data_IF_182958247351
#
_entry.id   IF_182958247351
#
_cell.length_a   1.000
_cell.length_b   1.000
_cell.length_c   1.000
_cell.angle_alpha   90.00
_cell.angle_beta   90.00
_cell.angle_gamma   90.00
#
_symmetry.space_group_name_H-M   'P 1'
#
loop_
_entity.id
_entity.type
_entity.pdbx_description
1 polymer ?
#
# COMPACT_ATOMS: atom_id res chain seq x y z
N UNK A 1 -21.06 -9.23 -4.42
CA UNK A 1 -20.01 -8.48 -4.27
C UNK A 1 -19.34 -8.19 -2.82
N UNK A 2 -18.45 -8.79 -1.89
CA UNK A 2 -18.10 -8.65 -1.12
C UNK A 2 -17.65 -7.54 -0.48
N UNK A 3 -17.73 -6.81 0.78
CA UNK A 3 -16.91 -5.51 0.75
C UNK A 3 -15.46 -5.58 1.05
N UNK A 4 -14.70 -6.82 0.89
CA UNK A 4 -12.99 -7.17 0.79
C UNK A 4 -13.07 -6.66 -0.96
N UNK A 5 -14.01 -7.40 -1.63
CA UNK A 5 -13.76 -7.73 -3.11
C UNK A 5 -13.98 -6.18 -3.80
N UNK A 6 -14.75 -5.69 -3.09
CA UNK A 6 -15.63 -4.20 -3.91
C UNK A 6 -14.18 -3.16 -3.54
N UNK A 7 -13.47 -3.12 -2.60
CA UNK A 7 -12.06 -2.37 -2.27
C UNK A 7 -10.87 -2.79 -2.99
N UNK A 8 -11.05 -3.55 -3.10
CA UNK A 8 -9.58 -4.55 -3.88
C UNK A 8 -10.35 -3.72 -5.62
N UNK A 9 -11.20 -4.08 -5.93
CA UNK A 9 -11.64 -3.19 -7.35
C UNK A 9 -11.13 -2.63 -6.95
N UNK A 10 -11.78 -1.03 -6.34
CA UNK A 10 -11.38 0.49 -6.15
C UNK A 10 -9.56 0.87 -6.33
N UNK A 11 -9.39 0.14 -5.47
CA UNK A 11 -7.68 0.17 -5.26
C UNK A 11 -7.27 0.03 -6.99
N UNK A 12 -7.54 -1.08 -6.95
CA UNK A 12 -6.85 -1.53 -8.35
C UNK A 12 -7.31 -0.71 -9.23
N UNK A 13 -8.30 -0.19 -9.81
CA UNK A 13 -8.72 1.08 -10.68
C UNK A 13 -8.11 2.30 -10.10
N UNK A 14 -7.87 2.51 -9.24
CA UNK A 14 -6.92 3.56 -8.73
C UNK A 14 -5.51 3.59 -8.94
N UNK A 15 -4.94 2.38 -8.97
CA UNK A 15 -3.53 2.73 -8.92
C UNK A 15 -3.01 2.12 -10.26
N UNK A 16 -4.27 1.14 -10.94
CA UNK A 16 -3.65 1.14 -12.51
C UNK A 16 -4.24 2.48 -13.52
N UNK A 17 -5.67 2.81 -13.33
CA UNK A 17 -6.09 4.00 -14.25
C UNK A 17 -6.21 5.37 -13.56
N UNK A 18 -5.89 5.55 -12.38
CA UNK A 18 -5.73 6.67 -11.94
C UNK A 18 -7.06 7.05 -11.51
N UNK A 19 -8.16 6.72 -11.59
CA UNK A 19 -9.84 6.67 -11.63
C UNK A 19 -10.38 5.38 -11.04
N UNK A 20 -11.36 5.48 -10.10
CA UNK A 20 -12.28 4.53 -9.51
C UNK A 20 -13.56 5.16 -9.94
N UNK A 21 -14.64 4.45 -10.24
CA UNK A 21 -16.08 4.89 -10.67
C UNK A 21 -16.80 4.04 -9.88
N UNK A 22 -18.01 4.54 -9.53
CA UNK A 22 -18.61 3.49 -8.99
C UNK A 22 -20.30 4.14 -9.28
N UNK A 23 -21.04 3.31 -9.49
CA UNK A 23 -22.57 3.29 -10.23
C UNK A 23 -23.30 3.62 -8.76
N UNK A 24 -24.18 4.55 -8.30
CA UNK A 24 -24.98 4.67 -7.27
C UNK A 24 -26.13 4.05 -7.62
N UNK A 25 -26.83 3.37 -7.22
CA UNK A 25 -28.56 2.89 -7.34
C UNK A 25 -29.22 3.10 -6.69
N UNK A 26 -30.45 3.70 -6.47
CA UNK A 26 -31.10 3.79 -5.49
C UNK A 26 -32.54 3.81 -6.20
N UNK A 27 -33.26 3.11 -5.12
CA UNK A 27 -34.29 2.13 -5.15
C UNK A 27 -35.39 3.44 -3.68
N UNK A 28 -36.09 4.00 -3.95
CA UNK A 28 -37.31 4.67 -3.33
C UNK A 28 -36.45 5.94 -2.75
N UNK A 29 -35.72 6.53 -2.94
CA UNK A 29 -34.84 8.02 -2.63
C UNK A 29 -33.58 7.25 -1.49
N UNK A 30 -33.26 5.49 -1.46
CA UNK A 30 -32.29 5.41 -0.61
C UNK A 30 -31.37 4.56 -1.68
N UNK A 31 -30.26 4.72 -1.14
CA UNK A 31 -28.79 3.85 -1.96
C UNK A 31 -29.22 2.58 -1.35
N UNK A 32 -29.25 1.42 -2.66
CA UNK A 32 -29.30 0.22 -2.28
C UNK A 32 -28.09 -0.42 -2.63
N UNK A 33 -27.41 0.22 -3.91
CA UNK A 33 -26.27 -0.90 -4.49
C UNK A 33 -25.31 0.15 -4.98
N UNK A 34 -24.13 -0.47 -4.50
CA UNK A 34 -22.72 0.48 -5.40
C UNK A 34 -22.03 -0.82 -6.21
N UNK A 35 -21.91 -0.07 -7.47
CA UNK A 35 -21.56 -1.02 -8.75
C UNK A 35 -20.39 -0.66 -9.09
N UNK A 36 -18.97 -1.19 -9.17
CA UNK A 36 -17.70 -0.64 -9.56
C UNK A 36 -17.90 -1.02 -10.90
N UNK A 37 -17.81 0.07 -11.56
CA UNK A 37 -17.50 0.21 -13.21
C UNK A 37 -15.84 0.08 -13.93
N UNK A 38 -15.51 0.01 -14.94
CA UNK A 38 -14.38 -0.66 -15.43
C UNK A 38 -14.23 0.83 -16.34
N UNK A 39 -12.84 1.73 -16.02
CA UNK A 39 -12.15 3.08 -15.70
C UNK A 39 -12.06 2.74 -17.29
N UNK A 40 -11.60 1.98 -18.51
CA UNK A 40 -11.51 1.79 -19.85
C UNK A 40 -12.88 2.44 -20.44
N UNK A 41 -13.55 1.86 -19.82
CA UNK A 41 -14.91 1.97 -20.27
C UNK A 41 -16.24 3.68 -19.86
N UNK A 42 -15.61 4.40 -19.67
CA UNK A 42 -15.93 5.78 -19.17
C UNK A 42 -15.29 6.85 -19.70
N UNK A 43 -16.16 8.11 -20.16
CA UNK A 43 -15.54 9.12 -20.39
C UNK A 43 -16.35 10.63 -19.58
N UNK A 44 -16.12 10.83 -18.45
CA UNK A 44 -16.41 12.46 -18.64
C UNK A 44 -16.45 13.14 -19.48
N UNK A 45 -17.22 13.73 -19.54
CA UNK A 45 -17.70 14.96 -20.65
C UNK A 45 -18.69 15.88 -19.46
N UNK A 46 -18.26 16.99 -20.23
CA UNK A 46 -18.91 18.58 -19.67
C UNK A 46 -20.41 18.69 -20.56
N UNK A 47 -21.33 18.63 -20.12
CA UNK A 47 -22.51 19.46 -20.96
C UNK A 47 -22.45 20.61 -21.04
N UNK A 48 -23.31 21.46 -22.59
CA UNK A 48 -23.01 22.78 -22.42
C UNK A 48 -23.61 23.93 -21.63
N UNK A 49 -24.16 23.38 -20.40
CA UNK A 49 -25.22 23.85 -19.65
C UNK A 49 -23.81 23.98 -18.31
N UNK A 50 -22.53 23.25 -18.75
CA UNK A 50 -21.64 23.19 -17.32
C UNK A 50 -21.53 21.94 -16.58
N UNK A 51 -22.85 21.41 -16.79
CA UNK A 51 -22.60 19.94 -16.03
C UNK A 51 -21.70 18.76 -16.02
N UNK A 52 -21.48 18.27 -15.17
CA UNK A 52 -20.50 16.91 -15.53
C UNK A 52 -21.72 15.88 -15.86
N UNK A 53 -21.12 15.16 -16.36
CA UNK A 53 -21.97 13.46 -17.11
C UNK A 53 -20.62 12.35 -17.65
N UNK A 54 -21.22 11.17 -17.10
CA UNK A 54 -20.49 9.99 -17.14
C UNK A 54 -20.72 9.45 -18.69
N UNK A 55 -20.08 9.25 -19.14
CA UNK A 55 -20.87 7.82 -21.09
C UNK A 55 -20.06 7.31 -20.79
N UNK A 56 -20.88 6.04 -20.36
CA UNK A 56 -20.58 4.86 -20.24
C UNK A 56 -20.78 3.80 -21.01
N UNK A 57 -20.00 3.03 -21.52
CA UNK A 57 -20.17 1.86 -22.90
C UNK A 57 -19.86 0.67 -22.60
N UNK A 58 -21.03 -0.28 -21.65
CA UNK A 58 -20.98 -1.48 -21.65
C UNK A 58 -20.32 -2.68 -22.52
N UNK A 59 -19.42 -2.64 -22.17
CA UNK A 59 -18.30 -4.10 -22.94
C UNK A 59 -19.18 -5.35 -23.47
N UNK A 60 -19.94 -5.77 -22.81
CA UNK A 60 -20.77 -6.74 -23.00
C UNK A 60 -22.02 -6.65 -24.39
N UNK A 61 -22.67 -5.16 -24.13
CA UNK A 61 -23.80 -5.35 -25.35
C UNK A 61 -23.43 -3.87 -26.34
N UNK A 62 -22.50 -3.52 -25.90
CA UNK A 62 -22.52 -2.17 -26.81
C UNK A 62 -22.65 -1.13 -26.53
N UNK A 63 -23.63 -0.79 -25.56
CA UNK A 63 -24.96 -0.09 -24.99
C UNK A 63 -24.17 0.94 -24.81
N UNK A 64 -23.99 2.79 -25.14
CA UNK A 64 -23.66 3.21 -24.58
C UNK A 64 -24.95 4.23 -23.73
N UNK A 65 -24.63 4.39 -22.18
CA UNK A 65 -25.38 5.16 -21.40
C UNK A 65 -24.89 6.24 -20.98
N UNK A 66 -25.87 7.09 -20.45
CA UNK A 66 -25.08 8.48 -19.52
C UNK A 66 -25.88 8.01 -18.21
N UNK A 67 -24.57 8.87 -17.70
CA UNK A 67 -24.75 8.28 -16.04
C UNK A 67 -24.52 9.85 -15.37
N UNK A 68 -25.91 10.49 -14.74
CA UNK A 68 -25.62 11.61 -14.25
C UNK A 68 -24.34 12.15 -13.07
N UNK A 69 -23.81 13.06 -12.55
CA UNK A 69 -22.35 13.20 -11.74
C UNK A 69 -23.28 12.86 -10.29
N UNK A 70 -24.80 13.11 -10.05
CA UNK A 70 -25.12 12.80 -8.16
C UNK A 70 -25.31 11.04 -8.53
N UNK A 71 -25.47 10.20 -9.32
CA UNK A 71 -25.29 9.16 -9.31
C UNK A 71 -23.83 8.77 -9.27
N UNK A 72 -23.40 8.98 -10.05
CA UNK A 72 -21.50 8.54 -9.80
C UNK A 72 -20.61 9.21 -8.65
N UNK A 73 -20.05 7.84 -8.37
CA UNK A 73 -19.17 8.56 -7.04
C UNK A 73 -18.09 8.11 -8.27
N UNK A 74 -17.17 9.21 -7.82
CA UNK A 74 -15.26 9.07 -8.64
C UNK A 74 -14.55 9.47 -8.03
N UNK A 75 -13.69 8.68 -7.63
CA UNK A 75 -12.59 8.57 -6.75
C UNK A 75 -11.43 8.70 -7.72
N UNK A 76 -10.86 10.51 -7.84
CA UNK A 76 -9.91 10.47 -8.73
C UNK A 76 -8.49 10.04 -8.25
N UNK A 77 -7.45 9.42 -8.60
CA UNK A 77 -5.83 9.83 -7.81
C UNK A 77 -5.47 10.86 -7.87
N UNK A 78 -4.19 10.81 -8.13
CA UNK A 78 -3.44 12.24 -8.71
C UNK A 78 -4.03 12.53 -9.73
N UNK A 79 -4.27 13.99 -9.85
CA UNK A 79 -4.67 14.66 -10.81
C UNK A 79 -4.31 16.20 -11.08
N UNK A 80 -3.79 16.66 -12.53
CA UNK A 80 -3.42 17.98 -12.64
C UNK A 80 -4.70 18.97 -12.79
N UNK A 81 -5.99 18.56 -13.06
CA UNK A 81 -6.73 19.47 -13.53
C UNK A 81 -7.72 19.76 -12.30
N UNK A 82 -7.75 18.22 -11.49
CA UNK A 82 -8.62 18.42 -10.50
C UNK A 82 -9.64 17.50 -11.02
N UNK A 83 -9.80 16.92 -12.31
CA UNK A 83 -10.97 16.49 -12.62
C UNK A 83 -10.86 14.94 -12.68
N UNK A 84 -9.80 14.53 -13.76
CA UNK A 84 -9.39 13.04 -13.96
C UNK A 84 -7.78 12.69 -13.47
N UNK A 85 -8.18 11.58 -12.99
CA UNK A 85 -6.32 11.23 -12.46
C UNK A 85 -5.59 10.30 -13.44
N UNK A 86 -4.26 10.93 -13.43
CA UNK A 86 -3.47 10.63 -14.24
C UNK A 86 -3.57 8.85 -13.98
N UNK A 87 -2.96 8.04 -14.98
CA UNK A 87 -3.19 6.45 -15.04
C UNK A 87 -1.64 6.40 -14.97
N UNK A 88 -1.14 5.65 -13.72
CA UNK A 88 0.19 5.18 -13.33
C UNK A 88 0.77 4.30 -14.43
N UNK A 89 -0.08 3.26 -15.04
CA UNK A 89 0.61 2.75 -16.83
C UNK A 89 1.02 3.48 -17.74
N UNK A 90 -0.04 4.52 -17.98
CA UNK A 90 -0.07 5.30 -19.14
C UNK A 90 1.64 6.20 -18.60
N UNK A 91 1.65 7.10 -17.08
CA UNK A 91 3.01 7.76 -17.57
C UNK A 91 4.01 6.75 -17.09
N UNK A 92 4.11 5.56 -16.77
CA UNK A 92 5.27 4.79 -16.56
C UNK A 92 5.52 4.04 -17.62
N UNK A 93 4.64 4.01 -18.59
CA UNK A 93 4.57 2.81 -19.73
C UNK A 93 6.38 2.83 -20.72
N UNK A 94 6.82 3.64 -20.38
CA UNK A 94 8.81 3.41 -20.84
C UNK A 94 8.85 2.29 -19.70
N UNK A 95 8.63 2.67 -18.47
CA UNK A 95 9.78 2.09 -17.79
C UNK A 95 9.19 0.24 -17.71
N UNK A 96 7.42 0.36 -17.81
CA UNK A 96 7.18 -1.27 -17.86
C UNK A 96 7.35 -1.77 -19.27
N UNK A 97 7.56 -0.79 -20.36
CA UNK A 97 8.53 -1.35 -21.51
C UNK A 97 9.84 -2.28 -21.28
N UNK A 98 10.60 -1.43 -21.12
CA UNK A 98 12.04 -1.29 -20.32
C UNK A 98 11.99 -3.06 -19.77
N UNK A 99 11.08 -3.26 -19.05
CA UNK A 99 11.33 -4.27 -17.54
C UNK A 99 10.63 -5.20 -18.86
N UNK A 100 9.74 -5.21 -19.39
CA UNK A 100 9.08 -6.60 -20.29
C UNK A 100 10.58 -6.70 -21.85
N UNK A 101 10.89 -5.94 -22.43
CA UNK A 101 12.16 -5.98 -22.78
C UNK A 101 13.12 -6.59 -22.21
N UNK A 102 13.67 -5.98 -21.36
CA UNK A 102 14.65 -6.66 -20.57
C UNK A 102 14.46 -8.36 -19.77
N UNK A 103 13.11 -8.54 -19.82
CA UNK A 103 12.39 -9.93 -19.35
C UNK A 103 12.77 -11.35 -20.45
N UNK A 104 12.08 -10.14 -21.76
CA UNK A 104 12.10 -11.44 -22.96
C UNK A 104 13.91 -11.06 -23.17
N UNK A 105 14.44 -10.82 -23.35
CA UNK A 105 15.90 -10.62 -24.06
C UNK A 105 16.13 -11.52 -22.75
N UNK A 106 16.52 -11.47 -21.90
CA UNK A 106 16.45 -12.92 -20.85
C UNK A 106 16.51 -14.54 -20.82
N UNK A 107 14.80 -14.44 -21.01
CA UNK A 107 14.44 -15.21 -21.50
C UNK A 107 14.65 -15.89 -23.11
N UNK A 108 15.05 -15.08 -23.77
CA UNK A 108 15.72 -15.86 -25.19
C UNK A 108 17.72 -15.66 -24.74
N UNK A 109 17.94 -15.22 -23.79
CA UNK A 109 19.40 -15.42 -23.81
C UNK A 109 19.15 -17.23 -23.18
N UNK A 110 18.75 -17.33 -21.97
CA UNK A 110 18.46 -18.58 -21.27
C UNK A 110 17.68 -19.69 -22.41
N UNK A 111 16.63 -19.11 -23.11
CA UNK A 111 16.78 -20.38 -24.00
C UNK A 111 17.72 -20.52 -25.14
N UNK A 112 18.52 -20.00 -25.21
CA UNK A 112 19.72 -20.36 -26.64
C UNK A 112 20.99 -20.09 -25.93
N UNK A 113 20.99 -20.03 -24.77
CA UNK A 113 22.69 -19.88 -23.55
C UNK A 113 22.76 -20.77 -23.13
N UNK A 114 22.38 -22.08 -22.77
CA UNK A 114 22.86 -23.53 -22.80
C UNK A 114 23.73 -23.90 -23.94
N UNK A 115 23.35 -23.50 -25.25
CA UNK A 115 24.45 -24.27 -25.90
C UNK A 115 26.12 -23.07 -25.71
N UNK A 116 26.94 -24.32 -25.60
CA UNK A 116 28.01 -23.78 -25.39
C UNK A 116 28.84 -23.42 -26.67
N UNK A 117 28.62 -21.90 -27.32
CA UNK A 117 29.47 -21.31 -28.17
C UNK A 117 30.79 -21.22 -28.18
N UNK A 118 31.20 -21.52 -28.92
CA UNK A 118 33.03 -22.36 -28.73
C UNK A 118 33.34 -22.50 -30.72
N UNK A 119 34.31 -21.83 -30.58
CA UNK A 119 34.93 -22.04 -32.22
C UNK A 119 36.01 -23.63 -32.16
N UNK A 120 35.36 -24.16 -33.26
CA UNK A 120 36.54 -25.37 -33.36
C UNK A 120 37.86 -24.89 -34.46
N UNK A 121 38.70 -25.12 -33.83
CA UNK A 121 39.81 -24.67 -35.45
C UNK A 121 40.42 -26.07 -35.55
N UNK A 122 40.79 -26.09 -36.65
CA UNK A 122 41.50 -27.39 -37.46
C UNK A 122 42.21 -26.64 -38.17
N UNK A 123 43.73 -27.25 -38.05
CA UNK A 123 45.11 -27.27 -38.57
C UNK A 123 45.10 -27.82 -40.85
N UNK A 124 43.67 -28.05 -40.70
CA UNK A 124 43.63 -28.89 -42.12
C UNK A 124 42.75 -27.82 -43.17
N UNK A 125 42.86 -27.82 -44.38
CA UNK A 125 41.92 -27.02 -45.38
C UNK A 125 41.01 -28.31 -45.94
N UNK A 126 39.42 -28.52 -45.10
CA UNK A 126 38.11 -29.47 -45.38
C UNK A 126 38.22 -29.06 -46.48
N UNK A 127 37.62 -30.05 -47.75
CA UNK A 127 37.11 -30.07 -48.72
C UNK A 127 35.78 -30.12 -48.35
N UNK A 128 34.69 -29.33 -49.47
CA UNK A 128 33.37 -29.19 -49.36
C UNK A 128 32.66 -30.11 -48.65
N UNK A 129 32.44 -31.19 -48.70
CA UNK A 129 32.15 -32.35 -48.58
C UNK A 129 32.08 -32.26 -46.91
N UNK A 130 33.35 -32.50 -46.69
CA UNK A 130 33.88 -33.03 -44.88
C UNK A 130 33.36 -31.71 -44.57
N UNK A 131 33.68 -30.61 -44.55
CA UNK A 131 33.04 -29.40 -43.79
C UNK A 131 31.66 -29.77 -43.25
N UNK A 132 30.62 -30.08 -44.40
CA UNK A 132 29.31 -30.59 -43.92
C UNK A 132 29.10 -31.19 -42.76
N UNK A 133 30.34 -32.70 -43.08
CA UNK A 133 29.76 -33.23 -41.73
C UNK A 133 30.46 -32.74 -40.68
N UNK A 134 31.52 -32.35 -40.84
CA UNK A 134 31.67 -31.73 -39.29
C UNK A 134 31.04 -30.69 -39.06
N UNK A 135 30.06 -29.73 -39.74
CA UNK A 135 28.70 -28.92 -38.87
C UNK A 135 27.73 -29.54 -38.52
N UNK A 136 27.47 -31.01 -39.45
CA UNK A 136 26.34 -31.65 -38.95
C UNK A 136 26.98 -32.14 -37.33
N UNK A 137 28.03 -32.93 -37.42
CA UNK A 137 28.26 -33.48 -36.09
C UNK A 137 28.27 -32.12 -34.89
N UNK A 138 29.21 -30.93 -35.22
CA UNK A 138 29.07 -30.32 -34.46
C UNK A 138 27.57 -29.69 -33.60
N UNK A 139 26.58 -29.37 -34.76
CA UNK A 139 25.16 -28.84 -34.60
C UNK A 139 24.63 -30.10 -33.68
N UNK A 140 24.68 -31.69 -34.08
CA UNK A 140 24.06 -32.69 -33.03
C UNK A 140 24.60 -32.79 -31.91
N UNK A 141 25.78 -32.92 -31.58
CA UNK A 141 26.26 -33.01 -30.37
C UNK A 141 26.03 -31.39 -29.53
N UNK A 142 26.29 -30.45 -30.06
CA UNK A 142 25.84 -28.87 -29.62
C UNK A 142 24.45 -28.87 -29.22
N UNK A 143 23.62 -29.87 -30.02
CA UNK A 143 21.51 -29.87 -29.71
C UNK A 143 21.67 -30.45 -28.49
N UNK A 144 22.46 -31.55 -28.39
CA UNK A 144 22.39 -32.90 -26.86
C UNK A 144 23.09 -32.79 -25.69
N UNK A 145 24.06 -31.38 -25.72
CA UNK A 145 25.15 -31.20 -24.96
C UNK A 145 25.98 -32.85 -24.80
N UNK A 146 26.16 -32.87 -25.63
CA UNK A 146 27.39 -33.88 -25.69
C UNK A 146 28.98 -33.56 -25.87
N UNK A 147 29.44 -34.14 -25.88
CA UNK A 147 31.26 -34.38 -25.54
C UNK A 147 31.58 -34.28 -26.76
N UNK A 148 31.96 -33.28 -27.47
CA UNK A 148 32.37 -33.16 -28.39
C UNK A 148 34.26 -33.83 -28.80
N UNK A 149 33.59 -35.06 -29.71
CA UNK A 149 35.02 -35.65 -30.25
C UNK A 149 36.03 -35.36 -31.61
N UNK A 150 37.39 -34.53 -30.90
CA UNK A 150 37.93 -33.96 -31.79
C UNK A 150 39.09 -34.69 -32.42
N UNK A 151 39.40 -35.16 -33.92
CA UNK A 151 40.81 -35.45 -34.56
C UNK A 151 41.40 -34.86 -34.14
N UNK A 152 42.86 -35.13 -34.24
CA UNK A 152 44.21 -35.18 -34.26
C UNK A 152 44.81 -33.51 -34.93
N UNK A 153 44.92 -32.35 -34.44
CA UNK A 153 45.19 -31.10 -34.56
C UNK A 153 43.69 -30.08 -34.82
N UNK A 154 43.31 -30.91 -33.98
CA UNK A 154 41.53 -29.83 -34.05
C UNK A 154 41.46 -29.43 -32.45
N UNK A 155 41.29 -28.58 -31.87
CA UNK A 155 40.85 -27.91 -30.73
C UNK A 155 39.79 -27.34 -30.69
N UNK A 156 38.89 -27.19 -29.36
CA UNK A 156 37.83 -26.59 -29.05
C UNK A 156 37.95 -25.36 -28.23
N UNK A 157 37.62 -24.16 -28.50
CA UNK A 157 37.76 -23.30 -28.02
C UNK A 157 36.34 -22.71 -26.99
N UNK A 158 35.80 -23.30 -25.74
CA UNK A 158 34.63 -22.75 -25.17
C UNK A 158 35.13 -21.02 -24.85
N UNK A 159 34.06 -20.50 -25.65
CA UNK A 159 34.06 -19.01 -25.51
C UNK A 159 33.15 -19.05 -23.97
N UNK A 160 34.11 -18.80 -22.93
CA UNK A 160 33.96 -18.79 -21.74
C UNK A 160 31.90 -18.27 -21.13
N UNK A 161 31.26 -18.03 -20.35
CA UNK A 161 30.02 -17.34 -19.88
C UNK A 161 30.46 -15.89 -19.82
N UNK A 162 29.17 -15.62 -20.15
CA UNK A 162 29.73 -13.73 -20.68
C UNK A 162 29.37 -12.58 -19.54
N UNK A 163 29.88 -11.57 -19.43
CA UNK A 163 29.60 -10.91 -18.66
C UNK A 163 28.04 -9.96 -18.72
N UNK A 164 27.71 -10.26 -19.32
CA UNK A 164 26.32 -9.71 -20.13
C UNK A 164 25.19 -10.83 -19.39
N UNK A 165 25.42 -11.35 -18.48
CA UNK A 165 24.48 -12.28 -17.50
C UNK A 165 24.63 -11.50 -16.67
N UNK A 166 25.66 -11.19 -15.85
CA UNK A 166 25.36 -10.30 -14.66
C UNK A 166 24.84 -8.69 -14.47
N UNK A 167 24.98 -8.10 -16.10
CA UNK A 167 24.49 -7.20 -16.57
C UNK A 167 23.19 -7.37 -16.60
N UNK A 168 23.06 -8.15 -16.98
CA UNK A 168 21.28 -8.58 -17.07
C UNK A 168 20.47 -9.03 -15.90
N UNK A 169 21.19 -9.75 -14.97
CA UNK A 169 20.64 -9.77 -13.77
C UNK A 169 20.54 -8.44 -12.82
N UNK A 170 21.26 -7.49 -12.97
CA UNK A 170 21.34 -6.19 -12.73
C UNK A 170 20.60 -5.25 -13.14
N UNK A 171 20.06 -5.33 -14.40
CA UNK A 171 19.07 -4.61 -15.11
C UNK A 171 17.71 -5.12 -14.32
N UNK A 172 17.36 -6.43 -13.97
CA UNK A 172 16.17 -6.96 -13.74
C UNK A 172 16.13 -6.51 -12.46
N UNK A 173 16.73 -6.14 -11.22
CA UNK A 173 16.90 -5.76 -10.02
C UNK A 173 16.53 -4.67 -10.10
N UNK A 174 17.07 -3.88 -11.03
CA UNK A 174 16.53 -2.72 -10.98
C UNK A 174 15.34 -1.74 -11.43
N UNK A 175 14.93 -2.95 -12.22
CA UNK A 175 13.33 -3.18 -13.14
C UNK A 175 12.25 -3.51 -11.74
N UNK A 176 12.67 -3.70 -10.67
CA UNK A 176 11.92 -4.16 -9.99
C UNK A 176 11.80 -2.98 -9.05
N UNK A 177 13.01 -2.08 -8.50
CA UNK A 177 12.38 -1.37 -7.52
C UNK A 177 11.99 0.44 -8.23
N UNK A 178 12.24 0.20 -9.65
CA UNK A 178 11.54 1.48 -10.78
C UNK A 178 9.88 1.16 -11.06
N UNK A 179 9.41 -0.02 -10.89
CA UNK A 179 8.06 -0.53 -10.86
C UNK A 179 7.40 -0.12 -9.31
N UNK A 180 8.49 -0.36 -8.11
CA UNK A 180 7.37 -0.15 -6.98
C UNK A 180 7.69 1.04 -6.81
N UNK A 181 8.57 1.79 -7.07
CA UNK A 181 8.79 3.69 -6.97
C UNK A 181 7.46 3.84 -7.57
N UNK A 182 6.81 3.80 -8.84
CA UNK A 182 5.49 3.82 -8.94
C UNK A 182 4.16 3.54 -8.55
N UNK A 183 4.25 2.75 -7.62
CA UNK A 183 3.07 2.23 -6.78
C UNK A 183 3.83 2.82 -5.91
N UNK A 184 4.52 3.47 -5.05
CA UNK A 184 4.87 3.95 -3.56
C UNK A 184 5.54 2.71 -2.77
N UNK A 185 5.55 1.23 -3.33
CA UNK A 185 5.50 0.48 -2.32
C UNK A 185 7.15 -0.18 -2.15
N UNK A 186 7.85 -0.10 -0.86
CA UNK A 186 9.08 -0.45 -0.61
C UNK A 186 9.46 -1.35 -1.11
N UNK A 187 10.65 -2.13 -1.42
CA UNK A 187 10.64 -3.25 -2.21
C UNK A 187 11.34 -4.34 -1.45
N UNK A 188 11.43 -4.45 0.00
CA UNK A 188 11.40 -5.11 0.97
C UNK A 188 9.91 -5.50 1.35
N UNK A 189 8.95 -4.71 0.76
CA UNK A 189 7.49 -5.40 0.47
C UNK A 189 7.17 -6.02 -0.17
N UNK A 190 8.16 -6.60 -1.33
CA UNK A 190 7.50 -7.58 -2.28
C UNK A 190 8.32 -8.91 -2.54
N UNK A 191 9.60 -8.68 -1.96
CA UNK A 191 10.88 -9.75 -1.56
C UNK A 191 12.16 -9.27 -1.85
N UNK A 192 11.90 -8.18 -2.40
CA UNK A 192 12.97 -7.52 -2.74
C UNK A 192 13.94 -6.89 -1.87
N UNK A 193 14.76 -7.77 -1.22
CA UNK A 193 15.96 -7.11 -0.16
C UNK A 193 17.44 -7.16 -0.18
N UNK A 194 17.40 -7.28 -1.65
CA UNK A 194 18.94 -7.47 -2.19
C UNK A 194 19.74 -5.97 -1.35
N UNK A 195 19.31 -5.21 -0.77
CA UNK A 195 20.13 -3.85 -0.54
C UNK A 195 19.69 -3.65 1.11
N UNK A 196 19.26 -4.52 1.67
CA UNK A 196 18.60 -3.96 3.09
C UNK A 196 18.73 -4.87 4.47
N UNK A 197 20.30 -4.74 5.07
CA UNK A 197 20.63 -5.06 5.91
C UNK A 197 20.37 -5.18 7.53
N UNK A 198 18.77 -4.24 7.46
CA UNK A 198 18.11 -4.16 8.71
C UNK A 198 17.93 -5.06 9.46
N UNK A 199 18.21 -6.20 10.05
CA UNK A 199 17.43 -7.13 10.72
C UNK A 199 17.02 -6.68 12.32
N UNK A 200 15.74 -6.97 12.38
CA UNK A 200 15.12 -6.47 13.82
C UNK A 200 14.59 -5.18 13.69
N UNK A 201 15.08 -4.75 14.35
CA UNK A 201 14.46 -2.87 14.72
C UNK A 201 14.17 -1.90 13.17
N UNK A 202 14.79 -2.42 12.25
CA UNK A 202 14.19 -1.25 11.05
C UNK A 202 13.24 -1.83 10.69
N UNK A 203 12.85 -3.48 10.46
CA UNK A 203 11.59 -3.85 9.89
C UNK A 203 10.66 -2.90 10.26
N UNK A 204 10.27 -2.38 11.52
CA UNK A 204 8.97 -2.08 12.21
C UNK A 204 8.57 -0.49 12.04
N UNK A 205 10.15 0.14 11.75
CA UNK A 205 10.29 1.53 11.28
C UNK A 205 9.84 1.49 10.03
N UNK A 206 10.24 0.32 8.83
CA UNK A 206 9.77 0.30 7.63
C UNK A 206 8.28 0.40 7.05
N UNK A 207 7.77 -0.67 7.88
CA UNK A 207 6.42 -0.79 7.81
C UNK A 207 5.71 0.02 8.30
N UNK A 208 6.24 0.91 9.14
CA UNK A 208 5.51 2.06 9.80
C UNK A 208 5.57 3.27 8.51
N UNK A 209 6.86 3.49 8.30
CA UNK A 209 6.97 4.07 7.03
C UNK A 209 6.08 3.93 5.79
N UNK A 210 5.77 2.16 5.40
CA UNK A 210 4.78 1.97 4.26
C UNK A 210 3.44 2.63 5.04
N UNK A 211 2.97 2.40 5.74
CA UNK A 211 1.50 2.99 6.37
C UNK A 211 1.64 4.34 6.27
N UNK A 212 2.60 4.95 6.77
CA UNK A 212 2.43 6.44 6.33
C UNK A 212 2.42 7.29 4.90
N UNK A 213 3.28 6.54 4.33
CA UNK A 213 3.79 7.29 2.96
C UNK A 213 2.87 6.93 1.83
N UNK A 214 2.95 5.41 1.98
CA UNK A 214 1.91 4.55 1.07
C UNK A 214 0.69 4.31 1.13
N UNK A 215 0.34 3.64 2.44
CA UNK A 215 -0.90 3.55 2.23
C UNK A 215 -1.82 4.30 3.03
N UNK A 216 -1.63 5.46 3.83
CA UNK A 216 -2.93 6.50 4.46
C UNK A 216 -3.08 7.35 3.45
N UNK A 217 -2.04 8.01 2.49
CA UNK A 217 -2.72 8.78 1.34
C UNK A 217 -3.94 7.98 0.24
N UNK A 218 -4.00 6.59 0.13
CA UNK A 218 -4.72 5.78 0.05
C UNK A 218 -6.00 5.99 0.49
N UNK A 219 -5.79 5.54 1.90
CA UNK A 219 -7.01 5.38 2.96
C UNK A 219 -7.91 6.61 3.15
N UNK A 220 -7.03 7.45 3.00
CA UNK A 220 -7.86 8.72 3.65
C UNK A 220 -8.12 10.00 2.45
N UNK A 221 -7.86 9.25 0.74
CA UNK A 221 -8.82 10.00 -0.48
C UNK A 221 -9.66 8.67 -0.31
N UNK A 222 -9.95 7.57 0.33
CA UNK A 222 -11.40 6.63 -0.34
C UNK A 222 -12.36 7.47 0.44
N UNK A 223 -11.99 7.65 2.21
CA UNK A 223 -12.79 8.27 3.21
C UNK A 223 -13.40 9.32 2.83
N UNK A 224 -12.06 10.40 2.42
CA UNK A 224 -12.89 11.45 1.69
C UNK A 224 -13.94 11.75 0.35
N UNK A 225 -13.60 10.53 -0.29
CA UNK A 225 -14.37 10.56 -1.51
C UNK A 225 -16.13 9.66 -0.80
N UNK A 226 -15.74 8.88 0.15
CA UNK A 226 -16.99 8.13 0.65
C UNK A 226 -17.71 9.29 1.26
N UNK A 227 -17.01 10.01 2.43
CA UNK A 227 -17.57 10.97 3.08
C UNK A 227 -18.62 12.36 2.48
N UNK A 228 -17.57 12.50 1.07
CA UNK A 228 -18.11 13.88 -0.29
C UNK A 228 -19.40 13.04 -1.05
N UNK A 229 -19.35 11.18 -1.21
CA UNK A 229 -20.24 11.14 -2.21
C UNK A 229 -21.24 10.02 -1.50
N UNK A 230 -21.42 9.54 -0.39
CA UNK A 230 -22.37 8.72 -0.09
C UNK A 230 -23.05 8.91 1.48
N UNK A 231 -23.00 10.32 1.92
CA UNK A 231 -23.23 10.96 3.12
C UNK A 231 -23.99 12.45 2.70
N UNK A 232 -25.51 12.44 3.40
CA UNK A 232 -26.13 13.57 2.89
C UNK A 232 -25.07 14.93 3.56
N UNK A 233 -25.76 16.17 2.95
CA UNK A 233 -24.65 17.17 3.83
C UNK A 233 -25.27 17.73 5.08
N UNK A 234 -26.33 16.65 5.66
CA UNK A 234 -26.91 17.02 6.81
C UNK A 234 -26.29 16.08 7.88
N UNK A 235 -25.97 14.46 7.14
CA UNK A 235 -25.39 13.64 7.71
C UNK A 235 -24.05 14.03 7.75
N UNK A 236 -22.87 14.29 7.30
CA UNK A 236 -21.71 14.51 7.81
C UNK A 236 -21.69 15.65 8.86
N UNK A 237 -22.10 16.15 9.39
CA UNK A 237 -22.29 16.76 10.64
C UNK A 237 -22.27 15.53 11.58
N UNK A 238 -22.62 14.77 12.02
CA UNK A 238 -23.17 13.86 12.60
C UNK A 238 -22.15 12.29 12.73
N UNK A 239 -22.51 12.09 11.02
CA UNK A 239 -21.52 10.78 10.68
C UNK A 239 -20.24 10.90 10.13
N UNK A 240 -18.90 10.37 10.08
CA UNK A 240 -18.20 10.43 8.85
C UNK A 240 -17.35 9.04 8.84
N UNK A 241 -16.49 8.79 7.71
CA UNK A 241 -16.15 7.44 7.90
C UNK A 241 -14.46 7.68 7.63
N UNK A 242 -14.29 6.45 8.62
CA UNK A 242 -12.33 6.56 8.90
C UNK A 242 -11.72 5.14 8.54
N UNK A 243 -10.85 4.59 7.85
CA UNK A 243 -10.09 3.56 7.89
C UNK A 243 -9.58 3.12 9.71
N UNK A 244 -9.64 2.13 10.04
CA UNK A 244 -8.73 1.98 11.50
C UNK A 244 -8.14 1.71 11.13
N UNK A 245 -7.36 2.20 11.28
CA UNK A 245 -5.55 1.97 10.64
C UNK A 245 -4.70 1.49 12.21
N UNK A 246 -5.14 1.74 13.00
CA UNK A 246 -4.52 1.17 14.43
C UNK A 246 -4.45 -0.16 14.61
N UNK A 247 -5.65 -1.38 13.82
CA UNK A 247 -5.43 -2.34 13.75
C UNK A 247 -4.01 -3.01 12.79
N UNK A 248 -3.27 -2.32 12.03
CA UNK A 248 -2.27 -2.46 11.43
C UNK A 248 -1.04 -1.95 12.46
N UNK A 249 -1.26 -1.42 13.62
CA UNK A 249 -0.44 -1.26 14.48
C UNK A 249 -0.57 -2.17 15.85
N UNK A 250 -1.23 -2.97 16.07
CA UNK A 250 -1.76 -4.04 16.28
C UNK A 250 -0.54 -4.90 16.26
N UNK A 251 0.21 -5.29 15.65
CA UNK A 251 1.73 -5.71 15.32
C UNK A 251 2.57 -4.75 16.57
N UNK A 252 2.91 -3.72 16.70
CA UNK A 252 3.51 -3.14 17.81
C UNK A 252 2.75 -2.69 18.86
N UNK A 253 2.49 -3.64 19.94
CA UNK A 253 1.54 -3.86 21.01
C UNK A 253 2.42 -2.86 22.40
N UNK A 254 3.50 -2.71 21.49
CA UNK A 254 4.48 -1.77 22.72
C UNK A 254 4.72 -0.63 22.69
N UNK A 255 4.89 0.30 21.30
CA UNK A 255 4.41 1.28 21.07
C UNK A 255 3.23 1.71 21.61
N UNK A 256 2.20 1.08 20.94
CA UNK A 256 0.44 1.46 21.72
C UNK A 256 0.33 1.57 22.74
N UNK A 257 1.34 0.62 23.64
CA UNK A 257 0.42 0.56 25.21
C UNK A 257 1.34 1.63 25.73
N UNK A 258 2.93 2.18 25.22
CA UNK A 258 3.53 3.56 25.96
C UNK A 258 2.94 4.29 25.27
N UNK A 259 2.18 4.75 24.35
CA UNK A 259 1.19 5.88 23.67
C UNK A 259 0.04 6.04 24.71
N UNK A 260 -0.66 4.86 24.86
CA UNK A 260 -1.81 4.74 25.79
C UNK A 260 -1.17 5.28 27.31
N UNK A 261 -0.11 4.30 27.86
CA UNK A 261 -0.11 4.70 29.40
C UNK A 261 0.42 6.14 29.33
N UNK A 262 1.31 6.71 28.47
CA UNK A 262 1.36 8.75 28.72
C UNK A 262 0.45 9.13 28.40
N UNK A 263 -0.65 9.24 27.92
CA UNK A 263 -1.53 9.65 27.45
C UNK A 263 -2.80 9.64 28.59
N UNK A 264 -3.39 8.39 29.41
CA UNK A 264 -3.36 8.26 30.61
C UNK A 264 -2.61 8.97 31.67
N UNK A 265 -1.56 8.65 31.98
CA UNK A 265 -0.59 9.18 32.76
C UNK A 265 -0.54 11.11 32.81
N UNK A 266 -0.31 11.63 31.75
CA UNK A 266 -0.70 12.69 31.19
C UNK A 266 -1.83 13.56 31.43
N UNK A 267 -2.72 12.69 31.38
CA UNK A 267 -3.82 13.70 31.44
C UNK A 267 -4.85 14.48 30.44
N UNK A 268 -4.04 14.36 29.19
CA UNK A 268 -4.38 14.76 27.66
C UNK A 268 -5.54 14.36 26.96
N UNK A 269 -5.58 12.72 26.91
CA UNK A 269 -6.56 12.19 26.51
C UNK A 269 -7.64 11.12 27.73
N UNK A 270 -8.67 11.28 27.57
CA UNK A 270 -9.74 10.27 28.70
C UNK A 270 -9.70 9.13 27.79
N UNK A 271 -9.76 8.10 28.82
CA UNK A 271 -9.78 6.71 28.80
C UNK A 271 -11.06 6.42 27.56
N UNK A 272 -12.16 7.06 28.13
CA UNK A 272 -13.36 7.29 26.60
C UNK A 272 -12.51 7.16 25.73
N UNK A 273 -11.61 8.38 25.05
CA UNK A 273 -11.34 9.02 23.62
C UNK A 273 -10.19 7.37 23.03
N UNK A 274 -9.68 6.86 23.93
CA UNK A 274 -8.95 5.61 23.75
C UNK A 274 -9.81 4.77 23.58
N UNK A 275 -10.95 3.83 23.96
CA UNK A 275 -11.68 3.35 24.14
C UNK A 275 -12.45 3.32 22.62
N UNK A 276 -13.08 4.37 22.16
CA UNK A 276 -13.57 4.86 21.17
C UNK A 276 -12.83 5.05 20.01
N UNK A 277 -10.80 5.28 19.78
CA UNK A 277 -10.44 4.71 19.58
C UNK A 277 -10.09 3.27 18.62
N UNK A 278 -9.92 2.41 20.13
CA UNK A 278 -10.04 1.26 19.26
C UNK A 278 -11.29 0.40 19.71
N UNK A 279 -12.36 1.23 18.78
CA UNK A 279 -13.83 0.85 18.80
C UNK A 279 -14.05 -0.26 19.70
N UNK A 280 -14.29 0.05 20.81
CA UNK A 280 -14.08 -0.77 22.08
C UNK A 280 -15.27 0.08 22.95
N UNK A 281 -16.63 -0.43 22.96
CA UNK A 281 -17.61 0.17 23.69
C UNK A 281 -17.64 1.53 25.05
N UNK A 282 -18.57 2.19 24.93
CA UNK A 282 -18.54 3.50 25.56
C UNK A 282 -18.73 2.49 27.13
N UNK A 283 -17.74 3.11 28.24
CA UNK A 283 -17.87 2.55 29.43
C UNK A 283 -17.82 3.88 30.44
N UNK A 284 -19.13 3.36 31.30
CA UNK A 284 -19.55 4.95 32.44
C UNK A 284 -18.24 4.90 33.34
N UNK A 285 -17.75 6.29 33.42
CA UNK A 285 -17.09 6.94 34.36
C UNK A 285 -15.62 6.98 33.55
N UNK A 286 -15.20 6.72 32.25
CA UNK A 286 -14.03 6.61 31.86
C UNK A 286 -13.77 8.13 31.00
N UNK A 287 -14.76 8.75 31.19
CA UNK A 287 -14.65 9.96 30.96
C UNK A 287 -14.08 11.60 31.55
N UNK A 288 -13.46 10.65 32.12
CA UNK A 288 -12.73 11.95 33.32
C UNK A 288 -10.57 11.99 32.93
N UNK A 289 -10.30 13.08 32.99
CA UNK A 289 -9.05 13.20 32.76
C UNK A 289 -8.42 12.72 33.65
N UNK A 290 -7.31 11.56 34.03
CA UNK A 290 -6.65 11.72 35.22
C UNK A 290 -5.41 11.96 34.83
N UNK A 291 -4.20 12.23 36.29
CA UNK A 291 -3.08 12.71 36.45
C UNK A 291 -1.92 11.44 37.17
N UNK A 292 -1.13 11.11 36.98
CA UNK A 292 -0.58 10.68 38.23
C UNK A 292 0.26 11.37 39.27
N UNK A 293 -0.31 11.57 40.01
CA UNK A 293 0.08 12.25 41.25
C UNK A 293 1.37 12.03 41.96
N UNK A 294 2.46 11.63 41.40
CA UNK A 294 3.48 10.95 42.20
C UNK A 294 4.62 11.87 42.61
N UNK A 295 4.63 13.14 42.37
CA UNK A 295 5.45 14.29 42.99
C UNK A 295 4.67 15.46 43.33
N UNK A 296 3.65 15.68 43.77
CA UNK A 296 2.84 16.71 44.71
C UNK A 296 3.30 16.69 45.91
N UNK A 297 3.90 18.34 46.82
CA UNK A 297 3.85 17.84 47.80
C UNK A 297 2.72 17.84 48.93
N UNK A 298 2.41 16.67 49.86
CA UNK A 298 1.54 16.51 50.46
C UNK A 298 -0.18 16.87 51.10
N UNK A 299 0.40 18.42 50.63
CA UNK A 299 -0.60 19.48 51.61
C UNK A 299 -1.74 19.81 50.31
N UNK A 300 -1.24 19.37 48.99
CA UNK A 300 -2.39 20.58 47.85
C UNK A 300 -2.74 19.34 47.20
N UNK A 301 -2.62 17.96 47.04
CA UNK A 301 -2.58 16.69 45.69
C UNK A 301 -4.40 16.23 46.51
N UNK A 302 -5.05 16.99 45.38
CA UNK A 302 -6.48 17.15 45.37
C UNK A 302 -7.23 17.47 47.06
N UNK A 303 -8.12 18.59 46.51
CA UNK A 303 -8.40 18.77 48.12
C UNK A 303 -9.37 16.97 48.48
N UNK A 304 -8.89 16.61 49.02
CA UNK A 304 -9.63 15.27 49.52
C UNK A 304 -10.73 15.69 50.54
N UNK A 305 -11.93 15.66 49.73
CA UNK A 305 -13.18 15.73 51.01
C UNK A 305 -13.39 16.62 51.88
N UNK A 306 -14.61 17.49 51.06
CA UNK A 306 -15.37 18.34 52.06
C UNK A 306 -16.05 17.63 53.99
N UNK A 307 -15.88 16.40 53.91
CA UNK A 307 -16.00 15.57 54.83
C UNK A 307 -14.84 15.56 55.81
N UNK A 308 -13.48 15.87 55.31
CA UNK A 308 -12.20 15.90 56.23
C UNK A 308 -12.17 17.67 56.76
N UNK A 309 -12.25 18.43 56.16
CA UNK A 309 -12.66 20.34 56.35
C UNK A 309 -13.72 19.74 57.31
N UNK A 310 -14.77 19.23 57.15
CA UNK A 310 -15.63 19.22 57.94
C UNK A 310 -15.70 18.60 59.69
N UNK A 311 -14.64 17.57 59.38
CA UNK A 311 -14.15 16.60 60.51
C UNK A 311 -13.54 17.76 61.68
N UNK A 312 -11.98 18.26 60.72
CA UNK A 312 -11.19 18.93 61.19
C UNK A 312 -11.81 20.68 61.59
N UNK A 313 -12.96 21.15 61.12
CA UNK A 313 -13.31 22.17 61.93
C UNK A 313 -14.57 22.05 63.43
N UNK A 314 -15.08 20.92 63.27
CA UNK A 314 -15.36 20.21 64.57
C UNK A 314 -15.03 20.23 65.49
N UNK A 315 -14.12 19.49 65.13
CA UNK A 315 -12.95 18.97 66.41
C UNK A 315 -12.14 20.62 67.10
N UNK A 316 -11.81 21.75 66.15
CA UNK A 316 -11.37 22.73 66.69
C UNK A 316 -12.66 23.41 67.35
N UNK A 317 -13.30 23.55 67.01
CA UNK A 317 -14.75 23.61 67.86
C UNK A 317 -14.72 22.98 69.25
N UNK A 318 -14.93 21.68 68.84
CA UNK A 318 -15.22 21.10 70.37
C UNK A 318 -13.85 21.51 71.26
N UNK A 319 -12.73 21.57 70.91
CA UNK A 319 -11.48 22.43 71.93
C UNK A 319 -11.48 23.69 71.97
N UNK A 320 -12.27 24.34 71.39
CA UNK A 320 -12.20 25.75 72.28
C UNK A 320 -13.49 26.08 73.28
N UNK A 321 -14.66 25.25 73.39
CA UNK A 321 -15.59 24.57 73.89
C UNK A 321 -15.07 24.22 75.98
N UNK A 322 -13.89 23.68 75.78
CA UNK A 322 -13.20 22.94 76.40
C UNK A 322 -12.22 24.18 77.53
N UNK A 323 -12.11 25.56 76.86
CA UNK A 323 -10.67 26.51 77.09
C UNK A 323 -11.92 27.11 78.05
N UNK A 324 -13.51 27.16 77.85
CA UNK A 324 -14.15 28.27 78.22
C UNK A 324 -14.86 27.88 80.24
N UNK A 325 -14.21 26.48 80.12
CA UNK A 325 -14.93 26.07 81.45
C UNK A 325 -14.12 25.78 82.98
N UNK A 326 -13.06 27.15 82.91
CA UNK A 326 -12.34 27.03 84.46
C UNK A 326 -12.71 28.68 85.07
#
# INVERSE_FOLDING_TARGET
MTAAVFRQVILAHLLLWGNAYVEKSFSAGRLVALTPLMPGQIEKKRRENGAFFYAYTDAKNGRRREIEEGHMMHIPAFTMDGLIGLSVIGCARQIFGNAMAAEEAAGQTFANGMKSSGMVTMDAVLKPGQREEVRQHVKSVSAEGGVMVLEKGSSFHQLSMNPQDAELLATREFGVEEICRWFGVPPHMVGHTGNSTSWGSGLEQQVLGFLTFSLQPWLTLIEQQINKDLLEPVERADYYVEHVVEGLMRSDSVGRAALYSSAGQNGWMTREEIRSKENLPRKEGTDVLTVQSNLTPLAQLGQATSAAKARDAIRDWLNEEKIHET
#
